data_IF_431477415643
#
_entry.id   IF_431477415643
#
_cell.length_a   1.000
_cell.length_b   1.000
_cell.length_c   1.000
_cell.angle_alpha   90.00
_cell.angle_beta   90.00
_cell.angle_gamma   90.00
#
_symmetry.space_group_name_H-M   'P 1'
#
loop_
_entity.id
_entity.type
_entity.pdbx_description
1 polymer ?
#
# COMPACT_ATOMS: atom_id res chain seq x y z
N UNK A 1 6.53 -10.48 10.14
CA UNK A 1 7.28 -9.28 9.41
C UNK A 1 6.38 -8.40 9.90
N UNK A 2 7.17 -6.96 10.10
CA UNK A 2 6.39 -5.80 10.20
C UNK A 2 6.65 -4.69 9.09
N UNK A 3 5.71 -4.04 8.05
CA UNK A 3 5.90 -3.51 7.18
C UNK A 3 5.49 -1.88 7.50
N UNK A 4 6.45 -0.69 7.05
CA UNK A 4 5.98 -0.03 7.37
C UNK A 4 6.15 1.08 6.20
N UNK A 5 4.83 1.83 5.93
CA UNK A 5 4.62 2.74 4.65
C UNK A 5 4.55 4.21 5.35
N UNK A 6 5.65 4.30 5.41
CA UNK A 6 5.59 6.68 5.64
C UNK A 6 5.62 7.10 4.58
N UNK A 7 4.70 7.93 4.43
CA UNK A 7 4.30 8.81 3.37
C UNK A 7 4.78 9.97 3.86
N UNK A 8 5.70 10.22 3.00
CA UNK A 8 6.82 10.82 2.87
C UNK A 8 6.36 12.00 2.30
N UNK A 9 5.75 12.28 1.27
CA UNK A 9 5.42 13.42 0.46
C UNK A 9 3.55 13.52 -0.63
N UNK A 10 2.93 13.35 0.97
CA UNK A 10 1.51 13.60 0.41
C UNK A 10 1.03 14.58 -0.36
N UNK A 11 0.77 14.63 -1.50
CA UNK A 11 0.87 15.62 -2.66
C UNK A 11 -1.30 15.92 -2.68
N UNK A 12 -1.10 16.82 -3.61
CA UNK A 12 -2.45 17.10 -3.81
C UNK A 12 -3.45 15.76 -4.62
N UNK A 13 -2.72 15.10 -5.50
CA UNK A 13 -3.35 14.12 -6.36
C UNK A 13 -2.61 12.59 -6.34
N UNK A 14 -1.80 12.88 -5.10
CA UNK A 14 -1.25 11.60 -5.34
C UNK A 14 -0.06 11.53 -3.71
N UNK A 15 0.19 10.26 -3.22
CA UNK A 15 0.92 9.86 -2.36
C UNK A 15 2.57 9.32 -2.64
N UNK A 16 3.35 10.17 -2.35
CA UNK A 16 4.72 9.10 -2.37
C UNK A 16 5.67 8.67 -1.45
N UNK A 17 5.66 7.44 -0.57
CA UNK A 17 5.87 7.28 0.43
C UNK A 17 7.07 6.40 0.33
N UNK A 18 7.75 5.56 1.85
CA UNK A 18 8.64 4.86 1.49
C UNK A 18 8.39 3.41 2.14
N UNK A 19 8.81 1.96 2.28
CA UNK A 19 8.59 1.25 2.57
C UNK A 19 9.63 0.61 3.01
N UNK A 20 9.68 0.42 4.57
CA UNK A 20 10.16 -0.50 5.25
C UNK A 20 9.86 -2.20 5.49
N UNK A 21 10.74 -2.65 5.55
CA UNK A 21 10.61 -4.40 5.83
C UNK A 21 11.15 -4.96 7.63
N UNK A 22 10.74 -5.01 8.09
CA UNK A 22 11.24 -4.81 9.45
C UNK A 22 12.04 -4.08 9.95
N UNK A 23 12.29 -2.73 9.39
CA UNK A 23 12.87 -1.34 9.87
C UNK A 23 13.90 -1.11 8.60
N UNK A 24 13.91 -2.03 7.81
CA UNK A 24 15.44 -2.22 6.61
C UNK A 24 14.30 -1.20 5.50
N UNK A 25 14.66 0.05 4.84
CA UNK A 25 14.28 0.39 3.76
C UNK A 25 13.93 -1.05 2.24
N UNK A 26 13.19 -1.27 1.70
CA UNK A 26 13.05 -2.26 1.01
C UNK A 26 12.88 -1.16 -0.65
N UNK A 27 11.46 -0.19 -0.53
CA UNK A 27 11.23 0.35 -2.22
C UNK A 27 10.57 1.69 -1.74
N UNK A 28 10.19 2.71 -2.58
CA UNK A 28 9.20 3.59 -2.60
C UNK A 28 7.42 2.87 -2.69
N UNK A 29 6.70 3.70 -2.45
CA UNK A 29 5.53 3.47 -2.49
C UNK A 29 4.69 4.61 -3.07
N UNK A 30 3.24 4.42 -4.05
CA UNK A 30 2.79 5.29 -4.77
C UNK A 30 1.33 4.82 -3.88
N UNK A 31 0.60 5.93 -3.50
CA UNK A 31 -0.85 5.99 -3.54
C UNK A 31 -1.56 7.58 -3.94
N UNK A 32 -2.88 6.72 -3.60
CA UNK A 32 -3.74 8.05 -4.10
C UNK A 32 -3.86 9.26 -3.12
N UNK A 33 -4.30 10.42 -3.15
CA UNK A 33 -4.63 11.46 -2.12
C UNK A 33 -4.89 10.88 -0.96
N UNK A 34 -4.44 11.65 0.15
CA UNK A 34 -4.45 11.11 1.73
C UNK A 34 -5.91 12.09 1.79
N UNK A 35 -6.86 11.35 2.58
CA UNK A 35 -7.90 11.55 2.82
C UNK A 35 -7.87 11.97 4.64
N UNK A 36 -7.46 10.79 5.16
CA UNK A 36 -7.32 11.22 6.81
C UNK A 36 -6.11 11.79 7.12
N UNK A 37 -6.16 13.42 7.38
CA UNK A 37 -5.42 13.92 7.15
C UNK A 37 -5.15 14.45 8.91
N UNK A 38 -6.12 14.06 9.73
CA UNK A 38 -5.99 13.98 11.02
C UNK A 38 -5.25 12.43 11.63
N UNK A 39 -5.03 12.22 10.98
CA UNK A 39 -4.72 10.51 10.79
C UNK A 39 -5.09 9.61 12.02
N UNK A 40 -6.28 9.94 12.51
CA UNK A 40 -7.40 8.99 13.71
C UNK A 40 -7.83 7.70 13.08
N UNK A 41 -7.22 7.23 11.67
CA UNK A 41 -7.85 5.87 11.05
C UNK A 41 -9.09 5.63 10.52
N UNK A 42 -9.65 6.98 10.58
CA UNK A 42 -11.26 7.10 10.04
C UNK A 42 -11.37 8.36 9.06
N UNK A 43 -12.30 8.42 8.38
CA UNK A 43 -12.65 9.30 7.57
C UNK A 43 -13.69 10.03 8.16
N UNK A 44 -13.52 10.88 9.05
CA UNK A 44 -14.89 11.84 9.47
C UNK A 44 -14.89 13.41 9.08
N UNK A 45 -16.01 14.18 9.28
CA UNK A 45 -15.82 15.70 9.48
C UNK A 45 -15.41 15.96 8.09
N UNK A 46 -15.03 16.42 7.63
CA UNK A 46 -14.45 17.16 5.61
C UNK A 46 -13.73 16.11 4.93
N UNK A 47 -13.57 14.96 5.89
CA UNK A 47 -12.50 13.84 5.44
C UNK A 47 -13.60 12.42 4.60
N UNK A 48 -13.73 12.89 3.24
CA UNK A 48 -14.60 12.19 2.31
C UNK A 48 -14.40 11.21 1.30
N UNK A 49 -14.07 10.25 1.37
CA UNK A 49 -13.88 9.41 0.25
C UNK A 49 -14.02 8.96 -1.10
N UNK A 50 -13.19 9.75 -1.94
CA UNK A 50 -13.45 9.79 -3.67
C UNK A 50 -13.44 8.81 -3.84
N UNK A 51 -14.59 7.89 -4.34
CA UNK A 51 -14.46 6.65 -5.66
C UNK A 51 -13.29 6.43 -6.23
N UNK A 52 -12.33 5.68 -5.90
CA UNK A 52 -11.08 5.36 -6.80
C UNK A 52 -9.74 6.41 -6.87
N UNK A 53 -10.00 7.38 -6.41
CA UNK A 53 -8.53 8.59 -5.73
C UNK A 53 -9.05 8.70 -4.82
N UNK A 54 -8.80 7.69 -3.36
CA UNK A 54 -8.36 8.28 -2.18
C UNK A 54 -7.49 6.93 -1.46
N UNK A 55 -6.79 7.25 -0.81
CA UNK A 55 -5.84 6.74 -0.14
C UNK A 55 -6.40 5.86 1.09
N UNK A 56 -6.04 4.63 1.79
CA UNK A 56 -6.14 4.05 2.97
C UNK A 56 -6.02 4.98 4.29
N UNK A 57 -6.98 5.11 5.32
CA UNK A 57 -6.81 5.48 6.49
C UNK A 57 -5.47 5.54 7.36
N UNK A 58 -5.07 6.13 7.77
CA UNK A 58 -3.42 5.69 7.92
C UNK A 58 -4.28 4.53 9.76
N UNK A 59 -2.97 3.78 9.52
CA UNK A 59 -3.38 3.01 10.94
C UNK A 59 -2.36 1.46 10.65
N UNK A 60 -2.82 0.37 11.45
CA UNK A 60 -1.73 -0.80 11.35
C UNK A 60 -3.07 -2.12 10.76
N UNK A 61 -2.37 -2.92 9.72
CA UNK A 61 -3.53 -3.38 8.88
C UNK A 61 -2.43 -4.95 8.83
N UNK A 62 -3.25 -6.35 9.37
CA UNK A 62 -2.95 -6.91 9.24
C UNK A 62 -2.92 -7.53 7.46
N UNK A 63 -1.87 -8.46 6.70
CA UNK A 63 -1.64 -8.60 5.87
C UNK A 63 -1.86 -10.51 5.28
N UNK A 64 -2.38 -10.77 4.29
CA UNK A 64 -2.32 -12.14 3.99
C UNK A 64 -1.69 -12.06 2.23
N UNK A 65 -1.29 -12.74 2.08
CA UNK A 65 -1.02 -13.37 0.49
C UNK A 65 -2.00 -14.40 0.08
N UNK A 66 -2.49 -13.94 -0.80
CA UNK A 66 -3.84 -14.84 -1.33
C UNK A 66 -4.19 -14.47 -2.86
N UNK A 67 -4.53 -15.14 -3.83
CA UNK A 67 -4.75 -15.10 -5.31
C UNK A 67 -6.08 -14.18 -5.15
N UNK A 68 -5.38 -13.14 -5.87
CA UNK A 68 -6.07 -11.86 -6.12
C UNK A 68 -7.54 -12.27 -7.70
N UNK A 69 -8.92 -12.57 -6.92
CA UNK A 69 -9.70 -12.19 -8.50
C UNK A 69 -9.50 -11.50 -9.60
N UNK A 70 -9.06 -10.31 -9.37
CA UNK A 70 -9.08 -9.37 -10.52
C UNK A 70 -7.50 -9.72 -11.04
N UNK A 71 -6.51 -10.02 -10.56
CA UNK A 71 -5.46 -9.86 -11.04
C UNK A 71 -4.73 -11.25 -11.57
N UNK A 72 -5.88 -12.23 -10.97
CA UNK A 72 -5.22 -13.52 -11.42
C UNK A 72 -3.60 -14.50 -10.63
N UNK A 73 -3.40 -13.20 -9.55
CA UNK A 73 -2.25 -14.13 -9.07
C UNK A 73 -2.22 -13.81 -7.59
N UNK A 74 -0.83 -14.56 -6.74
CA UNK A 74 -0.71 -14.08 -5.70
C UNK A 74 -0.19 -12.30 -5.03
N UNK A 75 -1.04 -11.79 -4.06
CA UNK A 75 -0.69 -10.47 -4.02
C UNK A 75 -0.99 -10.32 -2.70
N UNK A 76 -0.24 -9.31 -2.15
CA UNK A 76 -0.46 -9.43 -0.39
C UNK A 76 -1.79 -8.51 -0.31
N UNK A 77 -2.75 -8.56 0.61
CA UNK A 77 -3.69 -8.02 0.73
C UNK A 77 -3.68 -7.69 2.08
N UNK A 78 -4.20 -6.41 2.41
CA UNK A 78 -4.84 -5.98 3.73
C UNK A 78 -5.86 -5.99 4.12
N UNK A 79 -6.28 -6.44 5.46
CA UNK A 79 -7.51 -7.22 5.75
C UNK A 79 -7.99 -5.76 6.69
N UNK A 80 -9.44 -5.63 6.62
CA UNK A 80 -10.35 -4.88 7.50
C UNK A 80 -10.05 -3.68 7.43
N UNK A 81 -9.88 -3.22 6.36
CA UNK A 81 -9.64 -1.31 6.09
C UNK A 81 -10.91 -0.59 6.37
N UNK A 82 -11.06 0.23 7.20
CA UNK A 82 -12.17 0.62 7.06
C UNK A 82 -12.22 1.67 5.74
N UNK A 83 -13.99 1.56 5.52
CA UNK A 83 -14.19 2.54 4.25
C UNK A 83 -13.57 1.63 2.73
N UNK A 84 -13.07 0.52 2.98
CA UNK A 84 -12.33 -0.02 1.62
C UNK A 84 -12.44 -1.65 1.76
N UNK A 85 -12.54 -2.35 0.29
CA UNK A 85 -12.47 -3.53 0.48
C UNK A 85 -11.66 -3.95 -0.47
N UNK A 86 -10.74 -5.32 -0.58
CA UNK A 86 -9.86 -5.65 -1.61
C UNK A 86 -8.31 -4.57 -1.92
N UNK A 87 -8.04 -4.20 -0.80
CA UNK A 87 -7.03 -3.34 -0.69
C UNK A 87 -5.85 -4.24 -0.74
N UNK A 88 -5.30 -4.17 -2.05
CA UNK A 88 -3.71 -4.84 -2.45
C UNK A 88 -2.65 -4.01 -2.53
N UNK A 89 -1.22 -4.72 -2.47
CA UNK A 89 -0.25 -3.79 -2.54
C UNK A 89 0.37 -4.78 -4.29
N UNK A 90 0.58 -3.85 -4.74
CA UNK A 90 0.70 -4.16 -6.27
C UNK A 90 1.21 -3.48 -7.52
N UNK A 91 1.64 -3.78 -8.37
CA UNK A 91 2.55 -3.05 -9.04
C UNK A 91 1.72 -2.01 -10.27
N UNK A 92 2.52 -0.97 -10.65
CA UNK A 92 1.58 0.35 -11.26
C UNK A 92 2.50 1.14 -11.54
N UNK A 93 2.55 2.30 -12.03
CA UNK A 93 3.59 3.47 -12.20
C UNK A 93 3.30 4.71 -11.84
N UNK A 94 1.67 5.05 -12.34
CA UNK A 94 1.16 6.41 -11.73
C UNK A 94 0.05 6.09 -10.49
N UNK A 95 -0.59 7.08 -10.30
CA UNK A 95 -1.79 6.90 -9.63
C UNK A 95 -3.13 6.46 -10.06
N UNK A 96 -2.92 6.79 -11.31
CA UNK A 96 -3.98 6.66 -11.80
C UNK A 96 -3.95 4.72 -12.37
N UNK A 97 -3.09 4.14 -11.64
CA UNK A 97 -3.10 2.81 -11.86
C UNK A 97 -3.39 2.18 -10.05
N UNK A 98 -4.29 3.15 -9.40
CA UNK A 98 -4.64 2.53 -8.31
C UNK A 98 -5.84 3.16 -7.44
N UNK A 99 -6.76 2.52 -7.47
CA UNK A 99 -8.09 3.06 -6.28
C UNK A 99 -7.60 2.56 -4.81
N UNK A 100 -6.88 3.01 -4.59
CA UNK A 100 -6.73 2.68 -2.56
C UNK A 100 -5.74 1.83 -2.67
N UNK A 101 -5.37 1.08 -3.51
CA UNK A 101 -4.26 0.31 -3.51
C UNK A 101 -2.62 1.00 -3.44
N UNK A 102 -1.73 -0.03 -2.71
CA UNK A 102 -0.79 0.60 -2.44
C UNK A 102 0.29 0.23 -3.41
N UNK A 103 0.75 1.13 -4.67
CA UNK A 103 1.62 0.33 -5.57
C UNK A 103 3.47 0.44 -5.25
N UNK A 104 3.97 -0.59 -5.56
CA UNK A 104 5.71 -0.33 -5.27
C UNK A 104 6.48 -0.37 -6.28
N UNK A 105 7.65 0.40 -6.30
CA UNK A 105 8.77 0.36 -6.95
C UNK A 105 9.99 1.69 -6.63
N UNK A 106 10.38 1.94 -7.48
CA UNK A 106 11.37 3.12 -6.99
C UNK A 106 10.83 4.61 -8.06
N UNK A 107 10.66 5.54 -6.87
CA UNK A 107 10.32 6.67 -7.60
C UNK A 107 11.62 8.04 -8.22
N UNK A 108 11.19 7.40 -9.11
CA UNK A 108 12.48 8.54 -9.80
C UNK A 108 12.32 9.40 -10.83
N UNK A 109 10.99 9.83 -10.58
CA UNK A 109 9.99 10.99 -11.20
C UNK A 109 8.83 11.35 -10.78
N UNK A 110 8.43 12.64 -10.49
CA UNK A 110 7.09 13.25 -9.94
C UNK A 110 6.03 11.74 -10.29
N UNK A 111 5.38 11.50 -9.32
CA UNK A 111 4.15 11.26 -9.05
C UNK A 111 4.72 9.71 -10.09
N UNK A 112 5.62 9.55 -10.29
CA UNK A 112 5.86 8.09 -11.31
C UNK A 112 6.49 6.99 -10.44
N UNK A 113 6.62 5.56 -10.63
CA UNK A 113 7.14 4.73 -9.87
C UNK A 113 7.54 3.75 -11.10
N UNK A 114 9.02 3.03 -11.12
CA UNK A 114 9.74 2.19 -11.98
C UNK A 114 9.96 1.33 -11.06
N UNK A 115 10.82 0.09 -11.69
CA UNK A 115 10.73 -1.12 -11.66
C UNK A 115 9.34 -1.45 -10.66
N UNK A 116 8.28 -1.49 -11.00
CA UNK A 116 7.01 -1.78 -10.22
C UNK A 116 6.82 -3.27 -10.32
N UNK A 117 6.98 -3.62 -11.83
CA UNK A 117 7.36 -5.24 -11.48
C UNK A 117 8.13 -6.33 -10.90
N UNK A 118 8.91 -5.92 -10.71
CA UNK A 118 10.13 -6.42 -10.19
C UNK A 118 9.90 -6.16 -8.32
N UNK A 119 9.77 -4.80 -8.13
CA UNK A 119 9.56 -4.49 -6.62
C UNK A 119 8.32 -5.55 -6.02
N UNK A 120 6.98 -6.08 -6.52
CA UNK A 120 5.71 -6.59 -6.02
C UNK A 120 6.14 -7.88 -6.65
N UNK A 121 7.02 -8.73 -7.28
CA UNK A 121 7.24 -9.70 -7.08
C UNK A 121 8.15 -10.41 -6.23
N UNK A 122 9.35 -9.66 -5.77
CA UNK A 122 10.24 -9.60 -4.39
C UNK A 122 9.21 -9.30 -3.57
N UNK A 123 8.36 -8.32 -3.31
CA UNK A 123 7.69 -8.49 -1.87
C UNK A 123 6.38 -9.43 -1.47
N UNK A 124 5.64 -9.94 -2.47
CA UNK A 124 5.51 -10.79 -2.87
C UNK A 124 5.84 -12.16 -2.30
N UNK A 125 6.73 -12.50 -2.33
CA UNK A 125 7.88 -13.81 -2.44
C UNK A 125 7.78 -13.76 -1.19
N UNK A 126 8.40 -12.29 -0.52
CA UNK A 126 9.11 -12.28 0.74
C UNK A 126 7.92 -12.55 1.85
N UNK A 127 7.06 -11.70 1.35
CA UNK A 127 5.32 -12.22 2.34
C UNK A 127 4.95 -13.64 2.14
N UNK A 128 4.93 -14.40 1.35
CA UNK A 128 4.88 -15.44 0.59
C UNK A 128 5.11 -16.73 1.69
N UNK A 129 6.77 -16.20 1.65
CA UNK A 129 7.52 -16.98 2.83
C UNK A 129 7.60 -17.21 4.28
N UNK A 130 7.42 -15.73 4.69
CA UNK A 130 6.54 -15.70 5.84
C UNK A 130 5.32 -16.14 6.39
N UNK A 131 4.31 -16.06 5.85
CA UNK A 131 3.18 -16.59 5.51
C UNK A 131 3.21 -17.95 5.77
N UNK A 132 4.00 -18.18 4.95
CA UNK A 132 4.00 -20.30 4.73
C UNK A 132 4.90 -20.85 6.03
N UNK A 133 5.95 -19.81 6.57
CA UNK A 133 6.05 -20.24 8.32
C UNK A 133 5.77 -20.13 8.89
N UNK A 134 4.54 -19.60 8.85
CA UNK A 134 3.15 -19.13 10.40
C UNK A 134 3.38 -17.97 10.83
N UNK A 135 4.50 -17.03 10.34
CA UNK A 135 4.81 -15.56 10.46
C UNK A 135 3.43 -14.93 10.44
N UNK A 136 2.90 -14.06 11.04
CA UNK A 136 1.94 -12.87 11.57
C UNK A 136 2.61 -11.88 10.31
N UNK A 137 1.90 -11.25 9.29
CA UNK A 137 2.41 -10.05 9.07
C UNK A 137 1.44 -8.80 8.99
N UNK A 138 2.18 -7.56 9.83
CA UNK A 138 1.54 -6.29 9.82
C UNK A 138 1.77 -5.51 8.44
N UNK A 139 1.32 -3.99 8.38
CA UNK A 139 1.30 -2.99 7.88
C UNK A 139 0.99 -2.16 8.78
N UNK A 140 2.34 -0.94 8.66
CA UNK A 140 1.87 0.00 9.58
C UNK A 140 1.79 1.46 8.99
N UNK A 141 0.74 1.83 8.39
CA UNK A 141 0.53 3.23 7.59
C UNK A 141 0.64 4.50 8.29
N UNK A 142 2.08 5.33 8.15
CA UNK A 142 2.30 6.12 8.84
C UNK A 142 2.69 7.46 8.36
#
# INVERSE_FOLDING_TARGET
MNIAVVRQWPKEKYTVGRMYLNGAFFCNTLEDRVIDKNKNGHFDGDEKKVAGESAIPYGTYKVKVSKSPKFKRELPRLEDVPHFDGILIHRGNTAKDTAGCILVGLNTAKGKLTQSTEYELKLTAILKECQDKGEEITITIQ
#
